data_IF_253625045072
#
_entry.id   IF_253625045072
#
_cell.length_a   1.000
_cell.length_b   1.000
_cell.length_c   1.000
_cell.angle_alpha   90.00
_cell.angle_beta   90.00
_cell.angle_gamma   90.00
#
_symmetry.space_group_name_H-M   'P 1'
#
loop_
_entity.id
_entity.type
_entity.pdbx_description
1 polymer ?
#
# COMPACT_ATOMS: atom_id res chain seq x y z
N UNK A 1 -49.34 -27.66 3.11
CA UNK A 1 -48.76 -26.44 3.07
C UNK A 1 -47.40 -26.67 3.69
N UNK A 2 -46.18 -26.71 2.96
CA UNK A 2 -45.00 -26.63 3.76
C UNK A 2 -43.93 -25.75 2.39
N UNK A 3 -43.84 -24.24 3.07
CA UNK A 3 -42.94 -23.47 2.51
C UNK A 3 -41.62 -24.11 2.20
N UNK A 4 -40.89 -24.57 1.21
CA UNK A 4 -39.33 -24.63 1.11
C UNK A 4 -39.49 -23.22 0.73
N UNK A 5 -38.06 -22.59 1.38
CA UNK A 5 -37.15 -21.54 0.91
C UNK A 5 -36.62 -21.91 -0.19
N UNK A 6 -36.30 -20.55 -0.66
CA UNK A 6 -35.70 -20.61 -2.27
C UNK A 6 -34.08 -20.89 -1.41
N UNK A 7 -33.15 -21.60 -2.10
CA UNK A 7 -31.80 -21.57 -1.59
C UNK A 7 -31.07 -20.18 -2.80
N UNK A 8 -30.49 -19.57 -1.75
CA UNK A 8 -29.95 -18.33 -2.86
C UNK A 8 -28.44 -18.56 -2.80
N UNK A 9 -28.12 -19.16 -3.78
CA UNK A 9 -26.79 -19.64 -4.68
C UNK A 9 -26.73 -18.18 -5.57
N UNK A 10 -26.09 -17.41 -5.38
CA UNK A 10 -25.40 -16.69 -5.74
C UNK A 10 -24.51 -17.54 -7.24
N UNK A 11 -25.16 -16.75 -8.59
CA UNK A 11 -24.52 -17.24 -9.84
C UNK A 11 -22.78 -16.96 -9.65
N UNK A 12 -22.38 -18.56 -9.25
CA UNK A 12 -20.81 -18.67 -10.39
C UNK A 12 -21.08 -19.06 -11.26
N UNK A 13 -20.47 -18.04 -12.36
CA UNK A 13 -20.72 -18.23 -13.82
C UNK A 13 -19.54 -19.78 -13.65
N UNK A 14 -20.14 -20.81 -14.22
CA UNK A 14 -18.58 -21.37 -14.53
C UNK A 14 -18.27 -21.11 -16.02
N UNK A 15 -17.27 -20.88 -15.76
CA UNK A 15 -16.19 -20.55 -16.83
C UNK A 15 -16.11 -21.61 -17.37
N UNK A 16 -16.61 -22.39 -18.90
CA UNK A 16 -15.79 -23.62 -18.86
C UNK A 16 -14.61 -22.99 -20.44
N UNK A 17 -13.81 -23.35 -19.84
CA UNK A 17 -12.39 -23.44 -20.81
C UNK A 17 -12.69 -23.99 -21.94
N UNK A 18 -12.45 -23.17 -22.86
CA UNK A 18 -12.29 -24.14 -24.10
C UNK A 18 -10.90 -24.76 -24.31
N UNK A 19 -11.31 -26.12 -24.43
CA UNK A 19 -9.93 -27.50 -24.16
C UNK A 19 -9.09 -26.93 -25.68
N UNK A 20 -9.08 -26.16 -26.57
CA UNK A 20 -8.38 -25.95 -27.31
C UNK A 20 -7.11 -24.61 -26.82
N UNK A 21 -7.88 -23.78 -25.98
CA UNK A 21 -7.33 -22.67 -25.51
C UNK A 21 -6.49 -23.30 -24.35
N UNK A 22 -4.66 -22.93 -24.63
CA UNK A 22 -4.36 -23.60 -23.39
C UNK A 22 -4.32 -21.71 -22.82
N UNK A 23 -4.82 -22.24 -21.00
CA UNK A 23 -4.78 -21.14 -20.83
C UNK A 23 -3.35 -20.21 -20.12
N UNK A 24 -3.20 -18.95 -20.63
CA UNK A 24 -2.54 -18.28 -19.87
C UNK A 24 -2.08 -18.50 -18.53
N UNK A 25 -1.13 -18.85 -18.09
CA UNK A 25 -0.37 -18.48 -16.53
C UNK A 25 -0.38 -16.84 -16.12
N UNK A 26 -1.28 -16.71 -15.57
CA UNK A 26 -1.11 -15.09 -15.06
C UNK A 26 -0.25 -15.05 -13.71
N UNK A 27 0.75 -14.15 -14.00
CA UNK A 27 1.47 -14.28 -12.51
C UNK A 27 1.65 -13.04 -12.12
N UNK A 28 1.67 -12.97 -10.91
CA UNK A 28 1.27 -11.02 -10.45
C UNK A 28 1.97 -11.22 -8.81
N UNK A 29 2.54 -9.88 -9.06
CA UNK A 29 3.22 -9.57 -7.69
C UNK A 29 2.39 -8.43 -7.00
N UNK A 30 2.08 -8.77 -5.41
CA UNK A 30 1.00 -7.97 -4.63
C UNK A 30 1.90 -7.30 -3.66
N UNK A 31 1.99 -5.99 -3.39
CA UNK A 31 2.78 -5.53 -2.32
C UNK A 31 1.77 -5.01 -1.26
N UNK A 32 2.04 -5.52 0.22
CA UNK A 32 1.20 -4.91 1.33
C UNK A 32 1.31 -3.92 1.62
N UNK A 33 0.65 -2.93 2.15
CA UNK A 33 0.86 -1.72 2.93
C UNK A 33 1.13 -2.11 4.45
N UNK A 34 2.56 -0.32 5.10
CA UNK A 34 2.95 -1.14 6.00
C UNK A 34 3.80 0.09 6.34
N UNK A 35 4.11 1.47 5.73
CA UNK A 35 4.63 2.06 6.36
C UNK A 35 6.39 1.44 5.40
N UNK A 36 7.15 1.84 5.70
CA UNK A 36 8.55 1.40 5.46
C UNK A 36 8.52 -0.47 4.88
N UNK A 37 7.69 -1.00 5.46
CA UNK A 37 7.67 -2.41 5.37
C UNK A 37 7.61 -2.58 3.54
N UNK A 38 7.34 -1.37 2.62
CA UNK A 38 7.05 -1.63 1.48
C UNK A 38 8.27 -1.76 0.98
N UNK A 39 9.88 -1.56 1.69
CA UNK A 39 11.03 -1.85 1.68
C UNK A 39 11.20 -3.15 1.72
N UNK A 40 10.80 -3.92 2.79
CA UNK A 40 10.98 -5.11 2.69
C UNK A 40 10.39 -5.79 1.86
N UNK A 41 9.17 -5.44 1.06
CA UNK A 41 9.12 -6.29 -0.35
C UNK A 41 9.82 -6.01 -1.48
N UNK A 42 10.32 -5.27 -1.52
CA UNK A 42 11.10 -4.61 -2.77
C UNK A 42 12.64 -4.98 -2.26
N UNK A 43 13.25 -5.63 -1.32
CA UNK A 43 14.19 -6.42 -0.93
C UNK A 43 13.97 -8.02 -1.65
N UNK A 44 12.78 -8.68 -1.10
CA UNK A 44 12.59 -9.91 -1.15
C UNK A 44 12.57 -9.74 -2.72
N UNK A 45 11.52 -9.00 -3.44
CA UNK A 45 11.46 -9.22 -5.24
C UNK A 45 13.10 -8.65 -5.60
N UNK A 46 13.91 -8.19 -5.13
CA UNK A 46 14.74 -7.81 -5.85
C UNK A 46 15.64 -9.08 -5.70
N UNK A 47 15.98 -10.10 -4.14
CA UNK A 47 16.20 -11.33 -4.34
C UNK A 47 15.64 -12.53 -4.87
N UNK A 48 13.99 -12.37 -4.95
CA UNK A 48 13.83 -13.14 -6.41
C UNK A 48 14.30 -12.96 -7.82
N UNK A 49 14.24 -11.79 -8.31
CA UNK A 49 14.80 -11.69 -9.64
C UNK A 49 16.32 -11.72 -9.75
N UNK A 50 16.85 -11.66 -8.74
CA UNK A 50 17.89 -12.15 -8.85
C UNK A 50 18.41 -13.03 -9.05
N UNK A 51 17.98 -14.04 -8.28
CA UNK A 51 17.93 -15.75 -8.27
C UNK A 51 17.55 -16.32 -9.69
N UNK A 52 16.04 -15.79 -10.52
CA UNK A 52 15.94 -15.95 -11.80
C UNK A 52 17.18 -15.58 -12.49
N UNK A 53 17.20 -14.72 -12.67
CA UNK A 53 18.72 -14.10 -13.19
C UNK A 53 19.78 -15.03 -13.99
N UNK A 54 20.34 -15.36 -12.69
CA UNK A 54 21.71 -16.15 -12.19
C UNK A 54 21.54 -17.41 -11.98
N UNK A 55 20.10 -18.29 -11.46
CA UNK A 55 20.30 -19.54 -11.63
C UNK A 55 19.12 -20.01 -12.60
N UNK A 56 18.32 -19.73 -13.36
CA UNK A 56 17.17 -19.89 -13.92
C UNK A 56 17.58 -19.37 -15.26
N UNK A 57 18.87 -18.42 -15.50
CA UNK A 57 19.06 -17.70 -17.01
C UNK A 57 17.69 -17.34 -17.35
N UNK A 58 17.27 -16.30 -16.31
CA UNK A 58 16.15 -15.64 -17.32
C UNK A 58 16.71 -13.85 -17.40
N UNK A 59 17.24 -13.53 -18.71
CA UNK A 59 17.79 -12.35 -18.94
C UNK A 59 16.86 -11.14 -18.88
N UNK A 60 17.61 -10.50 -17.99
CA UNK A 60 16.61 -8.60 -17.36
C UNK A 60 15.85 -9.00 -16.55
N UNK A 61 15.69 -10.30 -15.71
CA UNK A 61 14.76 -10.27 -14.68
C UNK A 61 13.82 -9.20 -13.98
N UNK A 62 14.78 -8.15 -13.94
CA UNK A 62 14.80 -6.97 -13.26
C UNK A 62 13.35 -5.75 -14.45
N UNK A 63 13.03 -6.66 -15.43
CA UNK A 63 11.94 -6.02 -16.55
C UNK A 63 10.96 -6.52 -16.41
N UNK A 64 10.08 -6.26 -14.95
CA UNK A 64 8.94 -7.16 -14.40
C UNK A 64 8.28 -6.91 -15.23
N UNK A 65 7.82 -6.20 -16.11
CA UNK A 65 6.63 -6.17 -17.60
C UNK A 65 6.48 -6.94 -18.08
N UNK A 66 7.75 -7.69 -18.46
CA UNK A 66 8.19 -8.75 -19.35
C UNK A 66 7.68 -10.31 -18.77
N UNK A 67 7.90 -9.89 -17.49
CA UNK A 67 7.65 -11.31 -16.22
C UNK A 67 6.69 -11.17 -15.28
N UNK A 68 5.66 -10.38 -15.07
CA UNK A 68 4.55 -10.14 -14.44
C UNK A 68 3.27 -9.45 -15.15
N UNK A 69 2.67 -10.34 -15.36
CA UNK A 69 1.08 -9.36 -15.90
C UNK A 69 0.21 -8.27 -15.30
N UNK A 70 0.44 -8.64 -13.74
CA UNK A 70 0.29 -7.29 -12.94
C UNK A 70 0.76 -7.26 -11.58
N UNK A 71 1.13 -5.61 -10.99
CA UNK A 71 1.79 -5.36 -10.44
C UNK A 71 0.27 -4.88 -9.14
N UNK A 72 0.07 -5.42 -7.81
CA UNK A 72 -1.07 -4.77 -7.41
C UNK A 72 -0.46 -4.24 -5.92
N UNK A 73 -0.86 -3.36 -4.93
CA UNK A 73 -0.56 -3.22 -3.70
C UNK A 73 -1.31 -2.21 -2.81
N UNK A 74 -1.38 -2.18 -1.74
CA UNK A 74 -2.39 -1.61 -0.87
C UNK A 74 -1.31 -0.70 -0.63
N UNK A 75 -2.29 0.54 -0.13
CA UNK A 75 -1.09 1.38 0.65
C UNK A 75 -0.04 2.03 -0.06
N UNK A 76 1.04 2.09 0.86
CA UNK A 76 2.74 2.02 0.54
C UNK A 76 3.11 0.94 -0.43
N UNK A 77 2.46 -0.40 -0.49
CA UNK A 77 2.31 -1.56 -1.22
C UNK A 77 2.04 -0.73 -2.44
N UNK A 78 1.25 -0.32 -2.81
CA UNK A 78 0.30 0.10 -3.88
C UNK A 78 1.37 1.61 -4.56
N UNK A 79 2.13 2.22 -3.73
CA UNK A 79 2.87 3.21 -4.09
C UNK A 79 4.22 2.58 -4.81
N UNK A 80 4.66 1.27 -4.53
CA UNK A 80 5.81 0.45 -4.89
C UNK A 80 4.87 -0.10 -6.54
N UNK A 81 4.24 -0.52 -6.28
CA UNK A 81 3.29 -1.14 -7.47
C UNK A 81 3.91 -0.41 -8.48
N UNK A 82 3.06 1.35 -8.20
CA UNK A 82 3.24 2.43 -9.07
C UNK A 82 4.87 2.61 -9.55
N UNK A 83 5.93 2.72 -8.60
CA UNK A 83 6.88 2.67 -9.18
C UNK A 83 7.32 2.03 -9.80
N UNK A 84 7.67 1.17 -9.78
CA UNK A 84 8.15 -0.14 -10.33
C UNK A 84 7.43 -0.38 -11.86
N UNK A 85 6.04 -0.72 -11.63
CA UNK A 85 4.92 -0.97 -12.98
C UNK A 85 4.96 0.66 -13.59
N UNK A 86 4.53 1.94 -13.27
CA UNK A 86 4.35 2.60 -14.22
C UNK A 86 5.01 3.60 -14.43
N UNK A 87 5.98 3.76 -13.69
CA UNK A 87 6.99 4.80 -13.66
C UNK A 87 8.20 3.64 -13.88
N UNK A 88 8.39 2.72 -14.04
CA UNK A 88 9.19 1.85 -14.17
C UNK A 88 10.94 1.98 -13.67
N UNK A 89 10.62 2.61 -12.10
CA UNK A 89 11.93 2.51 -11.82
C UNK A 89 12.47 1.15 -11.68
N UNK A 90 14.16 1.49 -11.92
CA UNK A 90 14.43 0.38 -11.38
C UNK A 90 14.21 -0.51 -10.04
N UNK A 91 14.37 -1.93 -10.07
CA UNK A 91 14.37 -2.41 -8.75
C UNK A 91 15.73 -2.44 -8.18
N UNK A 92 16.51 -1.31 -7.58
CA UNK A 92 17.03 -0.62 -7.05
C UNK A 92 16.60 -0.44 -5.15
N UNK A 93 17.10 -0.98 -4.35
CA UNK A 93 16.54 -0.96 -3.21
C UNK A 93 16.99 0.15 -2.67
N UNK A 94 18.34 0.80 -3.03
CA UNK A 94 18.75 1.89 -2.23
C UNK A 94 17.51 3.32 -3.04
N UNK A 95 17.49 3.16 -4.42
CA UNK A 95 17.22 4.34 -5.42
C UNK A 95 15.50 4.06 -4.53
N UNK A 96 14.92 3.14 -4.22
CA UNK A 96 13.85 3.52 -3.90
C UNK A 96 13.36 3.33 -2.37
N UNK A 97 14.30 2.96 -1.45
CA UNK A 97 14.53 3.75 -0.38
C UNK A 97 14.11 4.75 0.11
N UNK A 98 14.97 5.78 -1.04
CA UNK A 98 15.23 7.07 -1.34
C UNK A 98 14.58 7.79 -1.64
N UNK A 99 13.73 7.08 -2.50
CA UNK A 99 12.33 7.84 -3.05
C UNK A 99 11.30 7.45 -2.01
N UNK A 100 11.03 6.49 -1.00
CA UNK A 100 10.21 6.57 0.19
C UNK A 100 10.47 7.81 1.22
N UNK A 101 11.62 7.49 1.52
CA UNK A 101 12.22 8.72 2.19
C UNK A 101 11.83 9.85 1.74
N UNK A 102 12.20 10.47 1.04
CA UNK A 102 11.81 11.86 0.20
C UNK A 102 10.32 12.06 0.07
N UNK A 103 9.25 11.12 -0.34
CA UNK A 103 7.88 11.17 0.37
C UNK A 103 7.56 11.20 1.19
N UNK A 104 8.05 10.46 3.03
CA UNK A 104 7.63 10.50 3.93
C UNK A 104 8.41 10.85 4.96
N UNK A 105 9.29 12.02 4.62
CA UNK A 105 10.11 12.43 5.58
C UNK A 105 9.81 13.29 6.42
N UNK A 106 8.36 14.05 6.23
CA UNK A 106 8.15 15.48 6.88
C UNK A 106 6.48 14.85 8.00
N UNK A 107 7.04 15.28 9.60
CA UNK A 107 6.40 14.72 10.79
C UNK A 107 5.93 16.14 10.85
N UNK A 108 5.14 17.26 10.02
CA UNK A 108 4.59 18.18 10.13
C UNK A 108 2.99 18.13 9.49
N UNK A 109 2.01 18.01 10.64
CA UNK A 109 0.52 17.64 10.17
C UNK A 109 0.00 18.45 9.20
N UNK A 110 0.49 20.14 9.35
CA UNK A 110 -0.33 21.12 8.82
C UNK A 110 0.01 21.23 7.14
N UNK A 111 1.00 20.40 7.39
CA UNK A 111 1.57 20.78 5.60
C UNK A 111 1.91 18.96 4.60
N UNK A 112 1.51 18.32 5.53
CA UNK A 112 1.88 17.40 4.55
C UNK A 112 1.40 16.39 3.32
N UNK A 113 -0.17 16.96 3.03
CA UNK A 113 -0.37 16.65 1.81
C UNK A 113 0.02 17.40 0.60
N UNK A 114 0.16 19.15 0.65
CA UNK A 114 0.82 19.78 -0.29
C UNK A 114 2.58 19.78 -0.73
N UNK A 115 3.28 18.72 0.33
CA UNK A 115 4.32 18.49 0.37
C UNK A 115 4.77 17.38 -0.10
N UNK A 116 4.06 16.76 0.28
CA UNK A 116 4.07 15.19 -0.55
C UNK A 116 3.93 15.00 -1.69
N UNK A 117 2.76 15.67 -2.34
CA UNK A 117 2.68 16.13 -3.31
C UNK A 117 3.18 16.34 -4.59
N UNK A 118 4.01 17.73 -4.19
CA UNK A 118 5.48 17.91 -4.78
C UNK A 118 6.68 17.16 -4.65
N UNK A 119 6.98 16.34 -3.39
CA UNK A 119 7.71 15.04 -3.57
C UNK A 119 7.38 14.20 -4.55
N UNK A 120 6.11 13.51 -4.65
CA UNK A 120 5.96 12.95 -5.51
C UNK A 120 5.72 13.60 -7.43
N UNK A 121 5.29 14.65 -7.50
CA UNK A 121 5.76 15.68 -9.03
C UNK A 121 7.20 15.40 -8.84
N UNK A 122 8.02 15.54 -8.01
CA UNK A 122 9.58 15.66 -8.67
C UNK A 122 9.88 13.92 -9.27
N UNK A 123 9.32 12.99 -8.17
CA UNK A 123 9.49 11.75 -8.53
C UNK A 123 9.06 11.27 -10.12
N UNK A 124 7.95 11.60 -10.48
CA UNK A 124 7.19 11.30 -11.62
C UNK A 124 7.66 11.95 -12.56
N UNK A 125 8.56 13.51 -12.44
CA UNK A 125 9.09 14.08 -13.50
C UNK A 125 10.52 13.64 -13.85
N UNK A 126 10.96 12.89 -12.96
CA UNK A 126 12.67 12.52 -12.50
C UNK A 126 12.26 10.81 -14.41
N UNK A 127 10.95 10.42 -14.19
CA UNK A 127 10.84 9.00 -14.88
C UNK A 127 9.83 8.94 -15.85
N UNK A 128 9.21 9.59 -15.91
CA UNK A 128 8.50 10.16 -17.14
C UNK A 128 9.11 11.08 -17.97
N UNK A 129 9.15 10.44 -19.50
CA UNK A 129 9.73 11.12 -20.40
C UNK A 129 9.75 11.99 -21.18
N UNK A 130 8.05 12.21 -20.98
CA UNK A 130 7.71 13.66 -21.11
C UNK A 130 7.67 14.47 -19.82
N UNK A 131 8.50 15.50 -19.13
CA UNK A 131 8.38 16.42 -17.74
C UNK A 131 7.03 16.69 -17.64
N UNK A 132 6.32 15.62 -16.99
CA UNK A 132 4.76 16.05 -16.86
C UNK A 132 4.69 15.45 -15.45
N UNK A 133 4.80 16.51 -14.41
CA UNK A 133 4.54 16.61 -12.97
C UNK A 133 3.14 15.83 -12.77
N UNK A 134 1.82 15.70 -13.91
CA UNK A 134 0.56 15.25 -13.92
C UNK A 134 0.45 14.22 -14.80
N UNK A 135 1.22 13.99 -14.81
CA UNK A 135 1.15 12.11 -15.79
C UNK A 135 -0.08 11.15 -15.38
N UNK A 136 -0.80 10.94 -16.05
CA UNK A 136 -2.06 9.76 -16.14
C UNK A 136 -1.95 8.66 -14.87
N UNK A 137 -2.34 8.14 -14.50
CA UNK A 137 -1.96 7.00 -14.20
C UNK A 137 -2.15 5.93 -14.79
N UNK A 138 -3.00 6.00 -16.01
CA UNK A 138 -3.09 5.28 -17.57
C UNK A 138 -1.79 5.25 -18.17
N UNK A 139 -1.47 4.29 -18.66
CA UNK A 139 -0.28 3.43 -19.17
C UNK A 139 -0.33 3.59 -20.16
N UNK A 140 -0.33 3.88 -21.48
CA UNK A 140 -0.42 3.95 -22.85
C UNK A 140 0.42 2.68 -23.51
N UNK A 141 1.58 2.95 -22.83
CA UNK A 141 2.67 1.71 -23.82
C UNK A 141 2.35 0.71 -24.07
N UNK A 142 3.02 0.16 -25.08
CA UNK A 142 2.34 -0.87 -25.40
C UNK A 142 3.02 -2.29 -24.77
N UNK A 143 3.90 -2.17 -24.35
CA UNK A 143 4.60 -3.17 -23.16
C UNK A 143 4.35 -2.54 -21.70
N UNK A 144 2.99 -1.73 -21.34
CA UNK A 144 3.09 -1.99 -20.16
C UNK A 144 2.15 -2.68 -18.96
N UNK A 145 2.58 -2.85 -17.90
CA UNK A 145 1.99 -3.96 -17.07
C UNK A 145 1.09 -3.06 -16.50
N UNK A 146 -0.11 -4.36 -15.91
CA UNK A 146 -1.19 -3.50 -15.20
C UNK A 146 -0.80 -3.67 -13.66
N UNK A 147 -1.20 -2.09 -13.37
CA UNK A 147 -0.61 -1.76 -12.34
C UNK A 147 -2.08 -1.39 -10.91
N UNK A 148 -2.32 -2.05 -9.94
CA UNK A 148 -3.57 -1.66 -9.39
C UNK A 148 -2.95 -1.22 -7.51
N UNK A 149 -3.95 -0.38 -7.69
CA UNK A 149 -3.78 0.83 -6.19
C UNK A 149 -4.94 0.59 -5.80
N UNK A 150 -4.85 0.32 -4.68
CA UNK A 150 -5.65 -0.07 -3.53
C UNK A 150 -5.70 0.90 -2.33
N UNK A 151 -6.38 1.93 -2.27
CA UNK A 151 -6.84 2.71 -1.20
C UNK A 151 -7.63 3.15 -0.49
N UNK A 152 -7.79 3.22 0.67
CA UNK A 152 -9.27 3.55 1.45
C UNK A 152 -9.76 4.63 1.05
N UNK A 153 -10.87 4.83 0.46
CA UNK A 153 -11.74 5.95 0.74
C UNK A 153 -12.27 6.60 1.90
N UNK A 154 -12.03 8.16 2.55
CA UNK A 154 -12.31 8.41 3.16
C UNK A 154 -13.30 9.25 3.19
N UNK A 155 -14.38 9.60 2.48
CA UNK A 155 -15.36 9.97 2.00
C UNK A 155 -16.75 9.37 2.38
N UNK A 156 -16.43 8.15 2.24
CA UNK A 156 -17.30 7.21 1.91
C UNK A 156 -18.08 6.13 3.28
N UNK A 157 -19.22 6.68 3.70
CA UNK A 157 -19.77 6.09 5.04
C UNK A 157 -20.01 4.39 4.92
N UNK A 158 -19.60 4.34 3.42
CA UNK A 158 -19.84 2.65 3.30
C UNK A 158 -18.87 1.53 2.94
N UNK A 159 -17.26 2.65 3.25
CA UNK A 159 -16.24 2.03 3.37
C UNK A 159 -15.58 1.39 2.10
N UNK A 160 -16.23 1.56 1.08
CA UNK A 160 -15.72 1.04 -0.20
C UNK A 160 -14.38 1.37 -0.70
N UNK A 161 -13.29 0.30 -1.11
CA UNK A 161 -12.05 0.68 -1.48
C UNK A 161 -12.04 1.10 -2.83
N UNK A 162 -11.47 2.51 -3.26
CA UNK A 162 -10.85 3.08 -4.09
C UNK A 162 -10.05 2.03 -4.70
N UNK A 163 -10.13 1.56 -6.09
CA UNK A 163 -9.18 0.80 -6.94
C UNK A 163 -8.66 1.54 -8.24
N UNK A 164 -7.96 2.22 -7.66
CA UNK A 164 -7.58 2.74 -9.15
C UNK A 164 -6.34 1.56 -9.60
N UNK A 165 -6.65 1.90 -11.47
CA UNK A 165 -5.84 0.91 -12.15
C UNK A 165 -5.25 1.62 -13.25
N UNK A 166 -4.05 1.38 -13.58
CA UNK A 166 -2.83 1.93 -15.23
C UNK A 166 -3.45 1.10 -16.02
N UNK A 167 -4.58 0.93 -16.35
CA UNK A 167 -4.71 0.16 -17.93
C UNK A 167 -6.28 0.70 -18.53
N UNK A 168 -7.18 1.46 -17.14
CA UNK A 168 -8.64 2.06 -16.82
C UNK A 168 -8.71 3.39 -17.64
N UNK A 169 -8.81 3.20 -19.13
CA UNK A 169 -9.02 4.18 -20.23
C UNK A 169 -10.34 5.51 -19.39
N UNK A 170 -10.69 4.72 -18.86
CA UNK A 170 -11.93 6.13 -18.16
C UNK A 170 -11.44 6.26 -16.68
N UNK A 171 -10.48 5.99 -16.08
CA UNK A 171 -9.23 6.61 -15.05
C UNK A 171 -8.72 7.86 -15.33
N UNK A 172 -9.57 8.99 -15.03
CA UNK A 172 -8.76 9.88 -15.38
C UNK A 172 -7.84 10.15 -14.15
N UNK A 173 -7.62 10.08 -13.44
CA UNK A 173 -6.21 9.98 -11.86
C UNK A 173 -5.12 10.55 -12.52
N UNK A 174 -4.88 11.20 -11.80
CA UNK A 174 -2.97 11.32 -12.43
C UNK A 174 -2.11 10.00 -11.21
N UNK A 175 -0.75 9.50 -11.57
CA UNK A 175 0.26 9.23 -10.92
C UNK A 175 0.30 9.61 -9.06
N UNK A 176 0.27 11.24 -9.16
CA UNK A 176 -0.16 12.03 -7.92
C UNK A 176 -0.95 11.67 -7.30
N UNK A 177 -2.34 11.57 -8.10
CA UNK A 177 -3.84 11.36 -7.05
C UNK A 177 -3.70 9.80 -6.81
N UNK A 178 -3.13 8.76 -7.36
CA UNK A 178 -2.99 7.66 -7.04
C UNK A 178 -2.08 7.69 -5.15
N UNK A 179 -1.15 8.66 -5.42
CA UNK A 179 0.04 8.81 -3.94
C UNK A 179 -0.59 9.97 -3.26
N UNK A 180 -1.23 10.49 -3.33
CA UNK A 180 -2.35 11.05 -2.05
C UNK A 180 -3.19 10.28 -1.76
N UNK A 181 -3.90 9.41 -2.14
CA UNK A 181 -4.92 8.45 -2.10
C UNK A 181 -4.29 7.63 -1.12
N UNK A 182 -3.28 6.93 -1.38
CA UNK A 182 -2.67 5.90 -0.31
C UNK A 182 -1.72 6.43 0.91
N UNK A 183 -1.91 8.03 0.78
CA UNK A 183 -1.24 8.75 2.20
C UNK A 183 -2.21 9.34 2.81
N UNK A 184 -3.63 9.47 2.67
CA UNK A 184 -4.64 9.95 3.24
C UNK A 184 -5.15 8.50 4.08
N UNK A 185 -4.70 7.50 3.58
CA UNK A 185 -4.97 5.93 4.66
C UNK A 185 -3.90 6.18 5.51
N UNK A 186 -2.57 6.86 6.05
CA UNK A 186 -1.89 6.58 6.49
C UNK A 186 -2.04 7.19 8.08
N UNK A 187 -2.55 8.27 7.30
CA UNK A 187 -2.96 9.55 8.38
C UNK A 187 -4.11 9.10 9.44
N UNK A 188 -5.00 8.23 9.46
CA UNK A 188 -5.84 7.63 10.18
C UNK A 188 -5.12 6.46 11.15
N UNK A 189 -4.14 5.78 10.39
CA UNK A 189 -3.63 4.84 11.37
C UNK A 189 -2.97 5.22 12.45
N UNK A 190 -2.15 6.66 12.13
CA UNK A 190 -0.97 6.91 13.22
C UNK A 190 -1.48 8.23 13.91
N UNK A 191 -2.93 8.14 13.63
CA UNK A 191 -3.65 8.75 15.03
C UNK A 191 -4.29 7.94 15.61
N UNK A 192 -4.86 6.60 14.99
CA UNK A 192 -5.28 5.18 15.85
C UNK A 192 -3.69 4.94 16.60
N UNK A 193 -2.89 4.90 16.32
CA UNK A 193 -1.41 4.38 16.59
C UNK A 193 -1.11 5.05 18.27
N UNK A 194 -1.91 6.29 18.34
CA UNK A 194 -2.12 6.13 20.18
C UNK A 194 -3.31 5.66 20.95
N UNK A 195 -2.63 4.44 20.90
CA UNK A 195 -3.35 3.29 21.83
C UNK A 195 -3.27 3.61 22.83
N UNK A 196 -4.31 4.21 23.99
CA UNK A 196 -4.41 4.41 24.97
C UNK A 196 -2.87 3.82 25.82
N UNK A 197 -2.28 4.13 26.72
CA UNK A 197 -1.72 3.69 27.73
C UNK A 197 -3.01 2.69 28.56
N UNK A 198 -2.68 1.59 28.82
CA UNK A 198 -3.30 0.01 29.31
C UNK A 198 -2.04 -0.62 29.32
N UNK A 199 -1.26 -0.85 30.44
CA UNK A 199 -1.51 -0.58 32.27
C UNK A 199 -0.77 0.02 33.32
N UNK A 200 -0.98 0.22 33.89
CA UNK A 200 -0.86 -0.81 35.06
C UNK A 200 -1.94 0.28 36.52
N UNK A 201 -3.07 -1.06 36.39
CA UNK A 201 -3.30 -1.86 37.78
C UNK A 201 -3.10 -0.74 39.03
N UNK A 202 -4.09 -0.28 39.56
CA UNK A 202 -4.43 -0.21 40.72
C UNK A 202 -4.18 -1.94 41.66
N UNK A 203 -3.49 -0.93 42.93
CA UNK A 203 -3.10 -1.76 44.37
C UNK A 203 -4.02 -1.53 44.73
N UNK A 204 -4.97 -2.12 45.45
CA UNK A 204 -5.76 -1.43 46.47
C UNK A 204 -5.85 -3.00 47.69
N UNK A 205 -5.22 -2.60 48.73
CA UNK A 205 -5.56 -3.95 49.57
C UNK A 205 -4.26 -4.32 50.58
N UNK A 206 -3.52 -3.61 51.67
CA UNK A 206 -3.32 -4.58 53.04
C UNK A 206 -3.47 -3.39 54.04
N UNK A 207 -4.74 -4.65 54.75
CA UNK A 207 -4.77 -3.87 56.15
C UNK A 207 -3.25 -3.81 57.00
N UNK A 208 -3.12 -3.15 57.97
CA UNK A 208 -2.45 -3.82 59.30
C UNK A 208 -2.76 -2.50 60.09
N UNK A 209 -3.77 -2.79 61.33
CA UNK A 209 -3.96 -2.02 62.34
C UNK A 209 -2.34 -1.94 62.83
N UNK A 210 -2.26 -0.21 63.63
CA UNK A 210 -2.54 -0.83 65.17
C UNK A 210 -2.55 1.42 65.77
N UNK A 211 -3.33 1.56 66.97
CA UNK A 211 -3.47 2.42 67.71
C UNK A 211 -3.13 3.50 67.76
N UNK A 212 -3.88 4.33 67.95
CA UNK A 212 -3.40 5.37 69.16
C UNK A 212 -2.63 6.50 69.00
N UNK A 213 -3.58 8.15 69.24
CA UNK A 213 -3.58 9.03 69.90
C UNK A 213 -2.62 9.96 69.69
N UNK A 214 -3.06 11.13 69.19
CA UNK A 214 -3.19 12.52 70.22
C UNK A 214 -1.63 13.53 70.58
N UNK A 215 -1.03 14.53 70.27
CA UNK A 215 -0.52 15.11 71.03
C UNK A 215 0.69 16.32 70.44
N UNK A 216 0.30 17.65 70.95
CA UNK A 216 1.07 18.76 70.41
C UNK A 216 2.70 18.54 70.94
N UNK A 217 3.31 19.02 70.36
CA UNK A 217 3.86 20.95 70.68
C UNK A 217 4.90 21.26 69.78
N UNK A 218 4.99 22.52 69.82
CA UNK A 218 6.26 23.56 69.34
C UNK A 218 7.46 23.20 70.78
N UNK A 219 8.81 23.40 69.96
CA UNK A 219 9.85 23.83 70.05
C UNK A 219 10.83 24.31 69.14
#
# INVERSE_FOLDING_TARGET
MSTQSPNSEAPYVVVTHDPNVVPKHIVAACFDGGGVHAIAAAVVLKAIMDRLEAELYVPQADRLHEHFDMLAGTGTGGLLAVLLGRLRVSLDVEEITDIYKNIFQDASVSRRGTRMGQNVQNIVRKYEPVNNADAPLLDMRGDAIAVYVLAPQIDDAAGTPKIMRSINPDSSGTIVDAALAICAAQTELSASSRFKNFSSSKKRGKENLRTRSTIWIAA
#
